data_IF_596708181011
#
_entry.id   IF_596708181011
#
_cell.length_a   1.000
_cell.length_b   1.000
_cell.length_c   1.000
_cell.angle_alpha   90.00
_cell.angle_beta   90.00
_cell.angle_gamma   90.00
#
_symmetry.space_group_name_H-M   'P 1'
#
loop_
_entity.id
_entity.type
_entity.pdbx_description
1 polymer ?
#
# COMPACT_ATOMS: atom_id res chain seq x y z
N UNK A 1 -9.37 15.42 -15.04
CA UNK A 1 -7.71 15.09 -15.46
C UNK A 1 -8.65 13.06 -15.86
N UNK A 2 -7.97 13.04 -16.93
CA UNK A 2 -8.29 12.11 -17.11
C UNK A 2 -7.32 10.30 -16.83
N UNK A 3 -7.23 9.75 -16.35
CA UNK A 3 -6.03 8.63 -16.60
C UNK A 3 -6.33 7.88 -17.25
N UNK A 4 -5.26 7.91 -18.14
CA UNK A 4 -5.13 7.10 -19.31
C UNK A 4 -4.32 5.61 -18.95
N UNK A 5 -4.92 4.31 -18.96
CA UNK A 5 -4.15 3.03 -19.26
C UNK A 5 -3.64 2.57 -19.91
N UNK A 6 -2.42 2.04 -20.16
CA UNK A 6 -1.88 1.43 -21.21
C UNK A 6 -2.92 0.44 -21.91
N UNK A 7 -2.82 0.00 -22.68
CA UNK A 7 -2.67 -1.12 -23.41
C UNK A 7 -2.98 -2.52 -22.67
N UNK A 8 -2.12 -2.53 -22.51
CA UNK A 8 -1.87 -4.17 -21.45
C UNK A 8 -2.70 -4.43 -20.35
N UNK A 9 -2.49 -3.18 -19.51
CA UNK A 9 -3.61 -3.06 -18.23
C UNK A 9 -4.94 -2.98 -18.61
N UNK A 10 -5.39 -2.44 -19.60
CA UNK A 10 -6.76 -2.28 -20.35
C UNK A 10 -7.39 -3.63 -20.26
N UNK A 11 -6.65 -4.84 -21.31
CA UNK A 11 -6.48 -5.87 -21.17
C UNK A 11 -6.63 -6.62 -20.48
N UNK A 12 -5.86 -6.62 -18.96
CA UNK A 12 -5.69 -7.29 -18.21
C UNK A 12 -7.26 -6.99 -17.41
N UNK A 13 -7.70 -6.27 -17.44
CA UNK A 13 -8.74 -5.65 -16.77
C UNK A 13 -9.84 -6.10 -16.93
N UNK A 14 -10.49 -6.30 -18.52
CA UNK A 14 -11.24 -6.81 -19.06
C UNK A 14 -11.65 -7.85 -18.88
N UNK A 15 -10.41 -8.80 -19.33
CA UNK A 15 -10.62 -10.30 -18.61
C UNK A 15 -10.77 -10.85 -17.60
N UNK A 16 -10.44 -9.45 -16.32
CA UNK A 16 -10.46 -9.85 -14.73
C UNK A 16 -12.07 -9.58 -14.39
N UNK A 17 -12.39 -8.90 -15.52
CA UNK A 17 -13.62 -8.16 -15.07
C UNK A 17 -15.04 -9.57 -14.76
N UNK A 18 -15.05 -10.35 -15.51
CA UNK A 18 -15.18 -11.60 -15.51
C UNK A 18 -15.18 -12.31 -14.17
N UNK A 19 -13.88 -12.68 -13.49
CA UNK A 19 -13.69 -12.97 -12.30
C UNK A 19 -15.14 -12.17 -10.89
N UNK A 20 -14.81 -10.52 -11.48
CA UNK A 20 -15.46 -9.96 -10.47
C UNK A 20 -17.05 -10.07 -10.35
N UNK A 21 -17.06 -10.05 -11.66
CA UNK A 21 -19.04 -10.53 -12.21
C UNK A 21 -19.38 -11.38 -11.65
N UNK A 22 -18.41 -12.56 -11.43
CA UNK A 22 -18.68 -13.87 -10.63
C UNK A 22 -19.11 -13.43 -9.34
N UNK A 23 -18.12 -12.87 -9.22
CA UNK A 23 -17.90 -12.92 -7.48
C UNK A 23 -19.43 -11.97 -6.70
N UNK A 24 -19.67 -10.82 -7.82
CA UNK A 24 -20.45 -9.99 -7.22
C UNK A 24 -22.22 -10.19 -7.72
N UNK A 25 -21.72 -11.56 -8.13
CA UNK A 25 -23.24 -12.10 -9.03
C UNK A 25 -23.99 -11.22 -10.04
N UNK A 26 -23.77 -10.19 -9.90
CA UNK A 26 -23.87 -8.91 -10.84
C UNK A 26 -22.99 -8.36 -12.24
N UNK A 27 -23.47 -7.80 -13.32
CA UNK A 27 -22.63 -7.49 -14.54
C UNK A 27 -22.46 -5.78 -14.18
N UNK A 28 -21.25 -5.90 -13.57
CA UNK A 28 -21.44 -3.90 -13.17
C UNK A 28 -20.67 -3.81 -14.72
N UNK A 29 -20.93 -2.24 -15.13
CA UNK A 29 -19.85 -1.81 -16.61
C UNK A 29 -18.09 -1.63 -15.80
N UNK A 30 -17.69 -1.41 -16.94
CA UNK A 30 -15.94 -1.22 -17.13
C UNK A 30 -15.67 -0.15 -15.78
N UNK A 31 -16.27 0.75 -16.41
CA UNK A 31 -15.89 2.09 -15.12
C UNK A 31 -15.87 1.93 -13.66
N UNK A 32 -17.31 1.13 -13.52
CA UNK A 32 -17.55 0.85 -12.32
C UNK A 32 -17.00 -0.42 -11.45
N UNK A 33 -16.65 -1.24 -12.35
CA UNK A 33 -15.35 -2.24 -12.09
C UNK A 33 -13.65 -1.17 -11.67
N UNK A 34 -13.47 -0.72 -12.99
CA UNK A 34 -12.23 0.13 -12.64
C UNK A 34 -12.34 0.69 -11.26
N UNK A 35 -12.96 1.49 -11.02
CA UNK A 35 -13.24 2.15 -10.00
C UNK A 35 -12.93 1.49 -8.20
N UNK A 36 -13.77 0.34 -8.43
CA UNK A 36 -13.73 -0.63 -7.39
C UNK A 36 -12.24 -1.75 -7.17
N UNK A 37 -12.14 -1.50 -8.35
CA UNK A 37 -10.29 -2.30 -8.64
C UNK A 37 -9.86 -1.10 -7.97
N UNK A 38 -9.56 -0.27 -8.13
CA UNK A 38 -8.10 0.93 -7.96
C UNK A 38 -8.72 1.09 -6.44
N UNK A 39 -10.34 1.47 -6.16
CA UNK A 39 -10.07 1.92 -4.64
C UNK A 39 -9.62 0.85 -4.26
N UNK A 40 -9.79 -0.43 -3.98
CA UNK A 40 -9.21 -1.78 -3.46
C UNK A 40 -7.73 -1.63 -3.41
N UNK A 41 -6.88 -1.26 -4.46
CA UNK A 41 -5.62 -1.02 -4.33
C UNK A 41 -5.18 0.07 -3.60
N UNK A 42 -6.03 0.98 -3.34
CA UNK A 42 -5.32 2.14 -2.76
C UNK A 42 -5.18 2.02 -1.33
N UNK A 43 -6.55 1.30 -0.78
CA UNK A 43 -6.58 1.08 0.59
C UNK A 43 -6.19 -0.80 0.78
N UNK A 44 -5.55 -1.41 0.14
CA UNK A 44 -4.33 -2.24 0.05
C UNK A 44 -3.71 -1.77 0.22
N UNK A 45 -2.58 -0.90 -0.84
CA UNK A 45 -1.22 0.01 -0.44
C UNK A 45 -1.09 0.83 1.23
N UNK A 46 -2.40 1.32 1.39
CA UNK A 46 -1.98 1.85 2.40
C UNK A 46 -2.18 1.24 3.61
N UNK A 47 -2.98 0.01 3.87
CA UNK A 47 -2.92 -1.09 4.64
C UNK A 47 -1.42 -1.66 5.08
N UNK A 48 -0.70 -2.09 3.71
CA UNK A 48 0.36 -2.25 3.59
C UNK A 48 1.63 -1.72 4.20
N UNK A 49 1.14 -0.68 3.86
CA UNK A 49 2.00 0.77 4.56
C UNK A 49 2.15 0.76 6.56
N UNK A 50 0.75 1.03 6.77
CA UNK A 50 0.60 1.11 8.47
C UNK A 50 0.73 -0.22 8.73
N UNK A 51 1.68 -0.53 9.90
CA UNK A 51 1.48 -1.93 10.72
C UNK A 51 -0.05 -2.67 11.35
N UNK A 52 0.11 -3.49 11.23
CA UNK A 52 -1.19 -4.35 11.61
C UNK A 52 -1.93 -3.96 13.36
N UNK A 53 -3.24 -3.79 13.40
CA UNK A 53 -3.73 -3.16 14.72
C UNK A 53 -5.34 -2.38 14.76
N UNK A 54 -5.70 -2.36 15.87
CA UNK A 54 -6.80 -1.34 15.87
C UNK A 54 -7.17 0.21 15.06
N UNK A 55 -6.33 0.27 15.18
CA UNK A 55 -5.44 1.46 14.44
C UNK A 55 -6.12 1.81 13.15
N UNK A 56 -6.00 0.74 12.40
CA UNK A 56 -6.75 0.40 10.95
C UNK A 56 -7.28 1.64 10.56
N UNK A 57 -8.82 1.53 11.41
CA UNK A 57 -10.61 1.91 11.49
C UNK A 57 -9.72 3.48 11.33
N UNK A 58 -9.47 3.59 12.34
CA UNK A 58 -8.71 5.55 12.62
C UNK A 58 -8.06 5.97 11.32
N UNK A 59 -7.16 5.28 10.95
CA UNK A 59 -6.40 5.85 9.89
C UNK A 59 -7.42 5.74 8.82
N UNK A 60 -8.02 4.47 8.20
CA UNK A 60 -9.01 4.63 7.45
C UNK A 60 -9.85 5.90 7.15
N UNK A 61 -10.59 6.31 8.27
CA UNK A 61 -11.61 7.44 8.75
C UNK A 61 -10.96 8.48 7.90
N UNK A 62 -9.85 8.77 8.66
CA UNK A 62 -8.92 10.27 8.31
C UNK A 62 -8.19 10.10 7.00
N UNK A 63 -8.19 8.97 6.26
CA UNK A 63 -7.77 8.69 4.89
C UNK A 63 -8.76 9.52 4.10
N UNK A 64 -10.59 9.35 4.33
CA UNK A 64 -11.60 9.35 3.96
C UNK A 64 -11.42 11.13 4.35
N UNK A 65 -11.28 11.60 4.93
CA UNK A 65 -11.35 13.04 5.84
C UNK A 65 -10.60 13.94 5.22
N UNK A 66 -9.79 13.54 5.00
CA UNK A 66 -8.20 14.59 4.86
C UNK A 66 -7.04 13.06 4.00
N UNK A 67 -7.00 12.92 3.20
CA UNK A 67 -6.56 12.41 2.50
C UNK A 67 -4.83 12.52 2.16
N UNK A 68 -4.81 13.98 1.90
CA UNK A 68 -2.94 14.94 1.95
C UNK A 68 -2.32 14.49 3.30
N UNK A 69 -2.71 14.84 3.94
CA UNK A 69 -2.11 14.77 5.68
C UNK A 69 -1.87 13.47 5.56
N UNK A 70 -2.77 12.63 5.38
CA UNK A 70 -2.69 11.13 5.97
C UNK A 70 -1.75 10.42 4.70
N UNK A 71 -1.39 10.61 3.56
CA UNK A 71 -0.36 10.55 2.75
C UNK A 71 0.53 10.79 2.82
N UNK A 72 0.94 12.26 3.69
CA UNK A 72 2.43 13.15 3.76
C UNK A 72 2.50 12.13 4.94
N UNK A 73 1.93 11.94 6.06
CA UNK A 73 1.89 11.29 7.50
C UNK A 73 2.39 9.74 7.53
N UNK A 74 1.80 8.80 6.65
CA UNK A 74 2.10 7.88 6.63
C UNK A 74 3.63 7.72 5.88
N UNK A 75 3.82 8.70 4.89
CA UNK A 75 4.89 8.85 3.86
C UNK A 75 6.17 9.05 5.10
N UNK A 76 5.93 9.86 6.09
CA UNK A 76 7.05 10.77 6.42
C UNK A 76 7.41 9.28 7.89
N UNK A 77 6.24 8.84 8.62
CA UNK A 77 6.81 7.70 9.61
C UNK A 77 7.46 6.44 8.60
N UNK A 78 6.84 6.33 7.53
CA UNK A 78 7.64 4.89 6.78
C UNK A 78 9.17 5.17 6.39
N UNK A 79 9.52 6.49 6.13
CA UNK A 79 11.10 6.80 5.44
C UNK A 79 11.59 6.90 7.02
N UNK A 80 11.08 7.34 8.29
CA UNK A 80 11.81 7.38 9.72
C UNK A 80 11.80 5.72 10.24
N UNK A 81 11.01 4.90 9.62
CA UNK A 81 11.37 3.55 10.43
C UNK A 81 12.35 2.72 9.29
N UNK A 82 12.46 3.57 7.79
CA UNK A 82 13.43 2.60 6.99
C UNK A 82 14.96 3.39 7.66
N UNK A 83 15.01 4.35 8.19
CA UNK A 83 16.51 4.85 8.07
C UNK A 83 16.48 4.36 9.54
N UNK A 84 15.39 4.06 10.49
CA UNK A 84 16.02 3.61 11.92
C UNK A 84 16.28 1.87 11.51
N UNK A 85 15.78 1.31 11.01
CA UNK A 85 16.00 -0.12 10.78
C UNK A 85 17.89 0.06 10.10
N UNK A 86 17.74 0.52 9.52
CA UNK A 86 19.31 1.27 8.54
C UNK A 86 20.21 1.29 9.70
N UNK A 87 19.85 2.41 10.52
CA UNK A 87 20.52 2.30 11.26
C UNK A 87 20.87 1.18 12.72
N UNK A 88 19.61 0.66 12.58
CA UNK A 88 20.35 -0.97 13.58
C UNK A 88 21.25 -1.96 13.37
N UNK A 89 20.35 -1.97 12.11
CA UNK A 89 21.34 -3.45 10.99
C UNK A 89 22.63 -2.37 10.97
N UNK A 90 23.47 -1.72 10.85
CA UNK A 90 24.98 -0.91 10.71
C UNK A 90 25.29 -1.32 11.99
N UNK A 91 24.71 -0.52 13.34
CA UNK A 91 25.14 -0.94 14.73
C UNK A 91 25.18 -2.56 15.18
N UNK A 92 24.17 -3.24 14.70
CA UNK A 92 24.51 -4.93 14.76
C UNK A 92 26.08 -4.97 13.91
N UNK A 93 26.12 -5.39 12.73
CA UNK A 93 27.05 -5.28 11.91
C UNK A 93 28.76 -4.61 12.88
N UNK A 94 28.26 -3.67 13.48
CA UNK A 94 29.48 -3.24 13.49
C UNK A 94 30.25 -3.45 15.21
N UNK A 95 28.61 -4.40 16.07
CA UNK A 95 28.98 -5.14 17.33
C UNK A 95 29.10 -6.82 16.91
N UNK A 96 29.27 -7.20 15.45
CA UNK A 96 29.54 -8.02 15.45
C UNK A 96 31.45 -8.41 14.97
N UNK A 97 31.80 -7.44 14.20
CA UNK A 97 32.89 -6.71 13.75
C UNK A 97 33.69 -6.96 15.27
N UNK A 98 33.15 -5.87 16.41
CA UNK A 98 34.00 -5.88 17.07
C UNK A 98 34.02 -7.13 17.52
N UNK A 99 33.00 -7.55 17.85
CA UNK A 99 33.12 -9.39 19.00
C UNK A 99 34.10 -10.43 18.05
N UNK A 100 34.05 -10.04 16.75
CA UNK A 100 35.37 -10.93 16.15
C UNK A 100 36.72 -10.14 15.93
N UNK A 101 37.24 -9.40 16.37
CA UNK A 101 38.53 -9.01 16.99
C UNK A 101 38.94 -9.12 18.30
N UNK A 102 37.84 -8.99 19.06
CA UNK A 102 38.08 -9.27 20.94
C UNK A 102 38.20 -10.47 21.59
N UNK A 103 37.04 -11.22 20.13
CA UNK A 103 37.24 -12.97 20.62
C UNK A 103 38.48 -14.08 19.89
#
# INVERSE_FOLDING_TARGET
>A
MEVELDDELYERLEVFKKIYDTVVEEEADFEEFVNCVVSFGLDKMLRDAIPEGEEWTTIQGMFKDNPEYITDFVSDVWKELKEGQEAKERTREEIEKTRKYIG
#
